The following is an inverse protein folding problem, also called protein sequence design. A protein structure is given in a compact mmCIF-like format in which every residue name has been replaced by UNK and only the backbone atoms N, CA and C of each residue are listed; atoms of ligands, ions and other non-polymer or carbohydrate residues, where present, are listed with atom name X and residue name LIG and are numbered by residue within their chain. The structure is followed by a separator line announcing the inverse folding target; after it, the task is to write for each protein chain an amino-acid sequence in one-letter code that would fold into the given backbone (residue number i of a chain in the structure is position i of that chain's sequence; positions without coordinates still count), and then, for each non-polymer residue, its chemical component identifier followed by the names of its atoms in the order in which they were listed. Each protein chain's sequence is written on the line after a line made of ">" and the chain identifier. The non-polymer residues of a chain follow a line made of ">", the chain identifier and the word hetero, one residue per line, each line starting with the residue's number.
data_IF_159721527321
#
_entry.id   IF_159721527321
#
_cell.length_a   1.000
_cell.length_b   1.000
_cell.length_c   1.000
_cell.angle_alpha   90.00
_cell.angle_beta   90.00
_cell.angle_gamma   90.00
#
_symmetry.space_group_name_H-M   'P 1'
#
loop_
_entity.id
_entity.type
_entity.pdbx_description
1 polymer ?
#
# COMPACT_ATOMS: atom_id res chain seq x y z
N UNK A 1 -35.42 -0.92 -9.49
CA UNK A 1 -34.59 -2.12 -9.56
C UNK A 1 -33.06 -2.14 -8.91
N UNK A 2 -32.63 -2.44 -7.61
CA UNK A 2 -31.46 -2.75 -6.88
C UNK A 2 -31.45 -3.73 -7.56
N UNK A 3 -30.15 -4.04 -8.58
CA UNK A 3 -28.91 -5.27 -8.96
C UNK A 3 -28.67 -5.84 -7.25
N UNK A 4 -28.84 -6.76 -7.35
CA UNK A 4 -28.55 -7.77 -6.16
C UNK A 4 -27.28 -7.70 -6.65
N UNK A 5 -26.20 -7.19 -5.91
CA UNK A 5 -25.14 -7.48 -7.04
C UNK A 5 -24.79 -8.55 -6.32
N UNK A 6 -24.90 -10.02 -7.27
CA UNK A 6 -24.39 -11.16 -6.80
C UNK A 6 -22.40 -11.13 -6.18
N UNK A 7 -22.88 -11.62 -4.76
CA UNK A 7 -21.65 -11.72 -3.67
C UNK A 7 -20.50 -12.09 -4.88
N UNK A 8 -19.58 -11.63 -4.96
CA UNK A 8 -18.43 -12.20 -5.61
C UNK A 8 -17.83 -13.80 -4.80
N UNK A 9 -17.58 -14.76 -5.58
CA UNK A 9 -17.41 -15.79 -4.93
C UNK A 9 -16.02 -16.02 -4.33
N UNK A 10 -14.69 -15.17 -4.56
CA UNK A 10 -14.01 -14.39 -3.54
C UNK A 10 -13.53 -13.46 -3.66
N UNK A 11 -13.37 -12.88 -2.48
CA UNK A 11 -12.45 -11.15 -2.22
C UNK A 11 -11.75 -11.35 -3.51
N UNK A 12 -11.30 -9.64 -3.99
CA UNK A 12 -10.26 -9.81 -4.89
C UNK A 12 -9.12 -8.55 -4.66
N UNK A 13 -7.77 -9.06 -4.55
CA UNK A 13 -6.39 -8.31 -4.07
C UNK A 13 -6.63 -6.56 -3.99
N UNK A 14 -6.49 -6.08 -2.71
CA UNK A 14 -6.43 -4.94 -3.27
C UNK A 14 -4.70 -5.01 -2.21
N UNK A 15 -3.69 -5.01 -2.80
CA UNK A 15 -2.59 -4.64 -3.05
C UNK A 15 -2.35 -3.35 -2.31
N UNK A 16 -1.51 -3.10 -1.32
CA UNK A 16 -1.03 -1.60 -0.82
C UNK A 16 0.68 -1.44 -0.67
N UNK A 17 1.03 -0.56 -1.07
CA UNK A 17 2.87 0.20 -0.52
C UNK A 17 2.30 0.37 0.74
N UNK A 18 3.53 0.45 1.35
CA UNK A 18 3.83 0.50 2.19
C UNK A 18 4.63 1.90 3.35
N UNK A 19 5.88 2.25 2.33
CA UNK A 19 6.49 3.67 3.08
C UNK A 19 5.85 4.64 1.81
N UNK A 20 4.72 5.35 2.23
CA UNK A 20 4.03 6.52 1.34
C UNK A 20 2.66 6.90 1.46
N UNK A 21 2.19 5.44 2.09
CA UNK A 21 1.04 4.91 1.75
C UNK A 21 0.66 4.30 2.99
N UNK A 22 1.07 3.60 3.69
CA UNK A 22 0.67 2.91 5.22
C UNK A 22 1.30 3.83 6.35
N UNK A 23 2.64 3.48 6.11
CA UNK A 23 3.86 4.21 6.72
C UNK A 23 4.34 5.61 6.40
N UNK A 24 4.06 6.88 6.72
CA UNK A 24 3.68 8.07 6.60
C UNK A 24 5.43 8.58 5.57
N UNK A 25 6.22 7.87 6.15
CA UNK A 25 8.01 7.66 5.62
C UNK A 25 8.14 9.49 5.21
N UNK A 26 8.41 10.38 6.34
CA UNK A 26 8.73 11.72 6.26
C UNK A 26 10.54 11.58 6.53
N UNK A 27 11.10 10.66 6.97
CA UNK A 27 12.30 10.47 7.52
C UNK A 27 13.42 9.77 6.57
N UNK A 28 12.51 9.48 5.28
CA UNK A 28 12.88 9.06 3.80
C UNK A 28 13.27 7.27 4.62
N UNK A 29 13.97 6.58 3.01
CA UNK A 29 14.94 5.40 3.37
C UNK A 29 16.24 5.17 4.61
N UNK A 30 15.89 4.17 5.56
CA UNK A 30 16.83 4.12 6.62
C UNK A 30 16.73 2.39 6.60
N UNK A 31 16.54 2.05 5.87
CA UNK A 31 17.61 -0.06 5.26
C UNK A 31 15.72 -0.09 6.11
N UNK A 32 15.85 -1.93 5.16
CA UNK A 32 14.42 -2.69 5.31
C UNK A 32 13.65 -2.95 6.73
N UNK A 33 14.37 -2.71 7.72
CA UNK A 33 14.11 -3.32 9.06
C UNK A 33 14.19 -1.65 9.77
N UNK A 34 13.98 -0.84 9.53
CA UNK A 34 14.03 0.71 10.21
C UNK A 34 12.75 1.35 9.53
N UNK A 35 11.85 1.27 10.56
CA UNK A 35 10.61 1.66 10.23
C UNK A 35 10.30 2.80 11.38
N UNK A 36 10.30 3.87 11.03
CA UNK A 36 10.68 5.31 12.10
C UNK A 36 9.81 6.49 12.59
N UNK A 37 8.52 6.09 11.96
CA UNK A 37 7.42 7.16 11.45
C UNK A 37 5.67 6.55 12.28
N UNK A 38 5.17 7.71 12.18
CA UNK A 38 3.40 7.16 12.67
C UNK A 38 2.79 6.30 11.10
N UNK A 39 1.68 6.09 11.60
CA UNK A 39 0.68 5.60 9.77
C UNK A 39 0.18 7.24 9.19
N UNK A 40 0.07 7.12 8.28
CA UNK A 40 -0.23 7.85 7.52
C UNK A 40 -1.99 8.23 8.10
N UNK A 41 -2.72 9.40 8.45
CA UNK A 41 -4.06 9.51 8.92
C UNK A 41 -5.10 8.39 8.37
N UNK A 42 -6.21 7.87 8.98
CA UNK A 42 -6.78 7.39 8.94
C UNK A 42 -6.31 5.49 7.73
N UNK A 43 -5.02 5.14 7.92
CA UNK A 43 -4.50 4.02 6.80
C UNK A 43 -5.36 2.63 7.94
N UNK A 44 -5.59 2.91 8.93
CA UNK A 44 -5.95 1.92 9.98
C UNK A 44 -7.07 1.65 9.95
N UNK A 45 -8.08 2.63 10.20
CA UNK A 45 -9.77 2.34 9.43
C UNK A 45 -9.79 1.99 8.19
N UNK A 46 -8.81 2.55 7.61
CA UNK A 46 -8.86 1.76 5.92
C UNK A 46 -8.83 0.69 5.58
N UNK A 47 -7.57 0.30 6.44
CA UNK A 47 -7.55 -1.21 6.18
C UNK A 47 -8.35 -1.96 7.05
N UNK A 48 -8.94 -1.80 8.17
CA UNK A 48 -10.19 -2.48 9.05
C UNK A 48 -11.35 -2.50 8.26
N UNK A 49 -12.11 -1.65 7.25
CA UNK A 49 -12.95 -1.61 6.53
C UNK A 49 -12.62 -2.29 5.30
N UNK A 50 -11.65 -2.02 4.59
CA UNK A 50 -10.92 -2.70 3.37
C UNK A 50 -11.05 -4.12 3.46
N UNK A 51 -10.90 -4.43 4.72
CA UNK A 51 -10.93 -6.13 4.62
C UNK A 51 -11.95 -6.75 4.50
N UNK A 52 -13.64 -5.86 4.84
CA UNK A 52 -15.13 -6.47 4.08
C UNK A 52 -14.92 -6.90 2.69
N UNK A 53 -14.13 -6.51 2.22
CA UNK A 53 -14.36 -6.57 0.56
C UNK A 53 -13.29 -6.59 -0.79
N UNK A 54 -12.04 -6.96 0.44
CA UNK A 54 -11.11 -7.17 -0.21
C UNK A 54 -9.97 -8.49 0.18
N UNK A 55 -9.49 -8.89 0.01
CA UNK A 55 -7.93 -10.21 0.60
C UNK A 55 -6.81 -8.52 0.29
N UNK A 56 -6.33 -7.77 1.66
CA UNK A 56 -5.60 -6.99 1.39
C UNK A 56 -4.60 -7.43 1.68
N UNK A 57 -3.27 -7.34 0.75
CA UNK A 57 -2.05 -7.65 1.06
C UNK A 57 -1.18 -6.28 0.49
N UNK A 58 -0.09 -6.38 1.66
CA UNK A 58 1.16 -5.62 1.87
C UNK A 58 2.45 -5.74 1.18
N UNK A 59 2.65 -4.95 0.11
CA UNK A 59 3.65 -5.41 -1.08
C UNK A 59 4.79 -4.03 -0.89
N UNK A 60 5.91 -4.11 -0.48
CA UNK A 60 6.84 -2.97 -0.35
C UNK A 60 8.27 -3.40 -1.18
N UNK A 61 9.05 -2.53 -1.53
CA UNK A 61 10.47 -2.63 -1.67
C UNK A 61 11.22 -3.12 -0.66
N UNK A 62 10.92 -3.08 1.07
CA UNK A 62 11.28 -3.51 2.11
C UNK A 62 10.95 -5.24 2.29
N UNK A 63 9.78 -5.70 1.22
CA UNK A 63 9.51 -7.21 1.62
C UNK A 63 10.25 -8.57 1.08
N UNK A 64 11.40 -7.86 0.02
CA UNK A 64 12.58 -9.15 -0.52
C UNK A 64 13.42 -8.73 0.10
N UNK A 65 13.65 -8.07 1.67
CA UNK A 65 15.43 -7.60 2.06
C UNK A 65 15.24 -8.18 3.51
N UNK A 66 15.97 -8.82 3.86
CA UNK A 66 16.32 -9.75 5.16
C UNK A 66 15.55 -8.77 6.26
N UNK A 67 14.56 -9.22 6.77
CA UNK A 67 13.97 -8.73 8.18
C UNK A 67 12.77 -7.36 8.15
N UNK A 68 12.85 -7.36 6.19
CA UNK A 68 11.58 -6.30 6.32
C UNK A 68 10.45 -7.01 6.21
N UNK A 69 9.86 -7.69 5.82
CA UNK A 69 8.23 -8.08 6.43
C UNK A 69 8.02 -8.41 7.75
N UNK A 70 9.05 -8.91 8.44
CA UNK A 70 9.23 -8.62 10.30
C UNK A 70 9.27 -7.58 10.28
N UNK A 71 10.10 -6.71 10.12
CA UNK A 71 10.03 -5.15 10.81
C UNK A 71 8.27 -4.55 10.44
N UNK A 72 7.68 -4.65 9.31
CA UNK A 72 6.43 -4.07 8.73
C UNK A 72 5.25 -4.80 9.62
N UNK A 73 5.55 -6.30 9.68
CA UNK A 73 4.37 -6.59 10.53
C UNK A 73 4.41 -6.33 12.11
N UNK A 74 5.54 -6.44 12.53
CA UNK A 74 5.63 -5.56 13.82
C UNK A 74 4.93 -4.10 13.80
N UNK A 75 5.47 -3.27 13.16
CA UNK A 75 5.15 -2.13 13.23
C UNK A 75 3.64 -1.68 13.22
N UNK A 76 3.00 -2.49 12.07
CA UNK A 76 1.79 -2.62 11.61
C UNK A 76 0.61 -3.01 12.86
N UNK A 77 1.14 -4.21 13.75
CA UNK A 77 0.76 -4.80 14.68
C UNK A 77 0.45 -3.81 16.31
N UNK A 78 1.79 -3.13 16.08
CA UNK A 78 2.52 -2.37 17.03
C UNK A 78 1.17 -0.68 16.76
N UNK A 79 0.59 -0.61 15.56
CA UNK A 79 0.06 0.63 15.67
C UNK A 79 -1.74 -0.07 15.30
N UNK A 80 -2.17 -1.30 15.76
CA UNK A 80 -3.63 -1.01 15.74
C UNK A 80 -3.95 -1.73 14.51
N UNK A 81 -3.16 -1.56 13.18
CA UNK A 81 -3.31 -2.23 11.90
C UNK A 81 -4.36 -3.81 12.23
N UNK A 82 -5.36 -4.33 11.51
CA UNK A 82 -5.70 -5.66 11.39
C UNK A 82 -4.39 -6.61 10.95
N UNK A 83 -4.83 -7.76 11.00
CA UNK A 83 -3.57 -9.23 10.39
C UNK A 83 -3.88 -8.69 9.38
N UNK A 84 -2.68 -8.66 8.00
CA UNK A 84 -2.80 -8.63 6.48
C UNK A 84 -1.69 -9.40 6.31
N UNK A 85 -2.00 -10.32 4.47
CA UNK A 85 -0.71 -10.97 4.17
C UNK A 85 0.09 -9.90 3.56
N UNK A 86 1.59 -10.23 3.77
CA UNK A 86 2.76 -9.78 2.99
C UNK A 86 3.38 -10.91 2.28
N UNK A 87 3.63 -10.04 0.99
CA UNK A 87 4.32 -10.71 -0.32
C UNK A 87 5.61 -10.11 -0.79
N UNK A 88 6.51 -11.60 -1.10
CA UNK A 88 7.89 -11.17 -1.68
C UNK A 88 7.82 -10.85 -2.84
N UNK A 89 6.71 -11.01 -4.27
CA UNK A 89 6.54 -10.64 -5.35
C UNK A 89 5.30 -9.52 -5.66
N UNK A 90 5.39 -9.69 -6.83
CA UNK A 90 4.19 -8.87 -7.46
C UNK A 90 2.80 -9.30 -7.67
N UNK A 91 1.68 -9.01 -6.34
CA UNK A 91 0.39 -9.68 -6.68
C UNK A 91 -0.18 -9.49 -8.04
N UNK A 92 -1.27 -10.76 -8.04
CA UNK A 92 -2.46 -10.84 -9.45
C UNK A 92 -3.37 -9.69 -8.56
N UNK A 93 -2.95 -8.37 -8.02
CA UNK A 93 -3.58 -7.19 -7.68
C UNK A 93 -5.08 -7.00 -8.24
N UNK A 94 -6.40 -7.16 -8.15
CA UNK A 94 -7.22 -5.92 -8.56
C UNK A 94 -6.67 -4.85 -8.54
N UNK A 95 -6.49 -4.13 -7.64
CA UNK A 95 -6.31 -3.11 -7.87
C UNK A 95 -4.68 -2.94 -6.46
N UNK A 96 -3.84 -1.87 -6.72
CA UNK A 96 -2.70 -1.01 -5.89
C UNK A 96 -2.84 0.24 -5.57
N UNK A 97 -2.61 0.33 -4.47
CA UNK A 97 -2.05 2.15 -3.90
C UNK A 97 -0.92 1.96 -3.92
N UNK A 98 -0.30 2.90 -3.88
CA UNK A 98 0.78 3.19 -4.21
C UNK A 98 1.00 4.60 -4.48
N UNK A 99 2.31 5.28 -3.32
CA UNK A 99 2.49 6.92 -3.90
C UNK A 99 3.28 7.22 -4.45
N UNK A 100 3.79 6.09 -5.22
CA UNK A 100 4.55 6.77 -6.80
C UNK A 100 4.09 6.52 -7.80
N UNK A 101 2.79 5.67 -7.97
CA UNK A 101 2.27 5.44 -9.15
C UNK A 101 1.31 6.16 -9.96
N UNK A 102 1.75 6.13 -11.43
CA UNK A 102 0.52 6.80 -12.44
C UNK A 102 -0.62 5.95 -12.82
N UNK A 103 -1.56 6.18 -13.05
CA UNK A 103 -2.31 5.27 -13.51
C UNK A 103 -2.51 5.10 -15.19
N UNK A 104 -1.87 3.86 -15.83
CA UNK A 104 -2.24 4.35 -17.70
C UNK A 104 -3.68 4.16 -17.84
N UNK A 105 -3.72 5.13 -18.36
CA UNK A 105 -4.95 5.41 -18.68
C UNK A 105 -5.67 4.53 -20.57
N UNK A 106 -4.11 3.90 -21.45
CA UNK A 106 -4.27 4.07 -22.15
C UNK A 106 -3.60 4.74 -23.59
N UNK A 107 -2.73 6.15 -22.82
CA UNK A 107 -2.19 6.84 -23.44
C UNK A 107 -0.73 6.89 -22.57
N UNK A 108 -0.12 7.27 -23.85
CA UNK A 108 1.66 7.43 -22.66
C UNK A 108 2.04 8.78 -22.65
N UNK A 109 3.00 9.24 -21.21
CA UNK A 109 3.17 10.49 -20.81
C UNK A 109 4.76 11.21 -21.41
N UNK A 110 4.97 12.20 -21.65
CA UNK A 110 6.07 12.47 -21.66
C UNK A 110 7.11 12.48 -20.63
N UNK A 111 8.41 11.71 -20.95
CA UNK A 111 9.03 11.13 -20.04
C UNK A 111 9.87 12.20 -19.44
N UNK A 112 9.74 13.72 -19.68
CA UNK A 112 10.13 14.77 -19.15
C UNK A 112 9.49 15.10 -18.32
N UNK A 113 7.87 15.27 -18.43
CA UNK A 113 7.03 15.58 -17.24
C UNK A 113 6.76 14.61 -16.37
N UNK A 114 6.72 13.48 -16.32
CA UNK A 114 7.23 12.46 -15.19
C UNK A 114 8.32 12.69 -14.23
N UNK A 115 9.70 14.01 -14.38
CA UNK A 115 10.24 14.18 -14.07
C UNK A 115 9.74 15.16 -12.53
N UNK A 116 8.64 15.52 -12.91
CA UNK A 116 7.87 16.47 -12.35
C UNK A 116 6.86 16.34 -10.65
N UNK A 117 6.84 14.63 -11.11
CA UNK A 117 6.26 13.96 -10.08
C UNK A 117 6.49 14.67 -8.68
N UNK A 118 5.32 14.95 -7.44
CA UNK A 118 5.86 14.72 -6.28
C UNK A 118 4.91 13.68 -5.71
N UNK A 119 5.51 12.81 -4.45
CA UNK A 119 4.28 12.16 -3.69
C UNK A 119 3.38 13.18 -2.85
N UNK A 120 2.41 12.80 -2.38
CA UNK A 120 1.44 13.54 -2.08
C UNK A 120 1.75 13.91 -0.63
N UNK A 121 2.80 13.47 -0.12
CA UNK A 121 3.66 13.72 1.61
C UNK A 121 4.40 14.77 1.13
N UNK A 122 4.95 15.53 0.07
CA UNK A 122 6.09 16.38 -0.19
C UNK A 122 5.66 17.25 -1.12
N UNK A 123 4.59 17.83 -0.53
CA UNK A 123 4.25 19.73 -0.86
C UNK A 123 5.57 20.72 -0.90
N UNK A 124 5.52 21.64 -1.04
CA UNK A 124 6.51 23.04 -1.36
C UNK A 124 6.11 23.42 0.18
#
# INVERSE_FOLDING_TARGET
>A
MTSIKKKRAYKPILCLDFDGVLHWYRNGWKGAAIIDDEPTPGSVEFVTNAKDFFKVVVFSSRSNQPGGIDAMRTWMNKNGFPEVEFVNEKPKAFLTIDDRAIQFSGTWFDPQDLLKFKPWNKSD
#
